data_IF_958638035237
#
_entry.id   IF_958638035237
#
_cell.length_a   1.000
_cell.length_b   1.000
_cell.length_c   1.000
_cell.angle_alpha   90.00
_cell.angle_beta   90.00
_cell.angle_gamma   90.00
#
_symmetry.space_group_name_H-M   'P 1'
#
loop_
_entity.id
_entity.type
_entity.pdbx_description
1 polymer ?
#
# COMPACT_ATOMS: atom_id res chain seq x y z
N UNK A 1 14.09 1.97 21.82
CA UNK A 1 12.98 1.86 21.53
C UNK A 1 12.34 0.30 21.01
N UNK A 2 11.21 0.14 21.61
CA UNK A 2 10.57 -1.07 21.35
C UNK A 2 9.70 -1.38 19.39
N UNK A 3 9.89 -2.71 19.15
CA UNK A 3 8.97 -2.82 18.03
C UNK A 3 7.82 -2.66 17.75
N UNK A 4 7.02 -2.72 19.19
CA UNK A 4 5.72 -2.30 18.87
C UNK A 4 5.56 -0.77 19.25
N UNK A 5 6.45 0.14 19.50
CA UNK A 5 6.28 1.15 19.53
C UNK A 5 6.80 1.73 18.04
N UNK A 6 7.52 1.35 17.59
CA UNK A 6 8.11 1.90 15.96
C UNK A 6 6.41 1.08 14.99
N UNK A 7 5.64 0.21 15.19
CA UNK A 7 4.91 -0.13 14.81
C UNK A 7 4.22 0.64 14.44
N UNK A 8 3.21 1.34 16.62
CA UNK A 8 2.29 2.28 16.43
C UNK A 8 2.84 3.76 15.24
N UNK A 9 3.91 3.33 15.70
CA UNK A 9 4.33 5.00 15.00
C UNK A 9 4.61 5.28 13.67
N UNK A 10 5.34 4.47 12.99
CA UNK A 10 5.23 4.12 11.81
C UNK A 10 4.62 3.52 10.62
N UNK A 11 3.99 2.10 11.18
CA UNK A 11 3.19 1.35 10.36
C UNK A 11 1.86 1.77 10.82
N UNK A 12 1.23 1.48 11.84
CA UNK A 12 -0.15 1.84 11.58
C UNK A 12 -0.45 2.57 11.20
N UNK A 13 -0.38 3.69 10.32
CA UNK A 13 -0.82 4.49 9.76
C UNK A 13 -1.43 3.76 8.40
N UNK A 14 -0.22 3.06 7.98
CA UNK A 14 -0.73 2.37 6.33
C UNK A 14 -1.03 0.84 6.33
N UNK A 15 -0.71 0.34 7.48
CA UNK A 15 -1.65 -0.87 8.25
C UNK A 15 -2.05 -0.82 9.60
N UNK A 16 -3.64 -0.36 9.40
CA UNK A 16 -4.35 -0.50 10.67
C UNK A 16 -5.19 -1.71 11.27
N UNK A 17 -4.13 -2.80 11.47
CA UNK A 17 -5.07 -4.03 11.38
C UNK A 17 -5.23 -4.46 12.91
N UNK A 18 -5.17 -3.18 13.53
CA UNK A 18 -5.38 -3.43 15.42
C UNK A 18 -6.23 -2.07 15.37
N UNK A 19 -6.97 -2.53 16.83
CA UNK A 19 -7.84 -0.95 17.32
C UNK A 19 -7.13 -0.65 18.16
N UNK A 20 -6.12 0.49 18.23
CA UNK A 20 -5.10 1.30 19.10
C UNK A 20 -5.37 1.11 20.80
N UNK A 21 -6.60 1.24 21.24
CA UNK A 21 -6.85 1.29 22.79
C UNK A 21 -6.60 0.16 23.48
N UNK A 22 -7.47 -0.63 22.29
CA UNK A 22 -8.02 -2.43 22.73
C UNK A 22 -6.40 -2.94 22.88
N UNK A 23 -5.68 -2.74 21.76
CA UNK A 23 -4.20 -3.85 21.51
C UNK A 23 -3.36 -3.29 22.95
N UNK A 24 -3.28 -1.68 23.01
CA UNK A 24 -2.28 -1.24 23.76
C UNK A 24 -3.23 -1.27 25.22
N UNK A 25 -4.73 -1.83 25.63
CA UNK A 25 -4.86 -2.21 26.72
C UNK A 25 -4.50 -3.98 27.21
N UNK A 26 -4.89 -4.45 26.21
CA UNK A 26 -4.76 -5.59 26.11
C UNK A 26 -3.15 -6.02 25.96
N UNK A 27 -1.92 -5.29 25.75
CA UNK A 27 -0.43 -5.40 25.99
C UNK A 27 -0.12 -5.20 27.39
N UNK A 28 -0.67 -3.97 27.73
CA UNK A 28 -0.57 -3.24 29.37
C UNK A 28 -0.81 -4.86 30.05
N UNK A 29 -2.28 -5.59 29.93
CA UNK A 29 -2.45 -6.82 30.78
C UNK A 29 -1.93 -8.27 30.51
N UNK A 30 -0.73 -7.91 30.06
CA UNK A 30 -0.07 -9.01 29.49
C UNK A 30 -0.95 -10.35 28.64
N UNK A 31 -1.70 -9.91 28.13
CA UNK A 31 -2.86 -10.87 27.63
C UNK A 31 -1.87 -12.38 26.55
N UNK A 32 -1.05 -11.31 26.14
CA UNK A 32 0.09 -12.64 25.25
C UNK A 32 0.06 -13.94 25.63
N UNK A 33 0.66 -13.94 27.83
CA UNK A 33 0.60 -15.26 28.32
C UNK A 33 -0.44 -15.80 28.91
N UNK A 34 -1.83 -15.46 28.29
CA UNK A 34 -2.90 -16.67 28.55
C UNK A 34 -3.80 -16.83 26.92
N UNK A 35 -3.72 -15.44 25.88
CA UNK A 35 -4.61 -15.72 24.57
C UNK A 35 -3.20 -15.88 23.92
N UNK A 36 -3.56 -16.86 22.79
CA UNK A 36 -2.35 -17.55 22.08
C UNK A 36 -3.01 -16.63 20.71
N UNK A 37 -3.78 -16.33 20.77
CA UNK A 37 -4.28 -15.62 19.14
C UNK A 37 -3.46 -13.76 19.58
N UNK A 38 -3.49 -14.02 20.94
CA UNK A 38 -3.07 -12.24 21.05
C UNK A 38 -1.31 -12.39 20.88
N UNK A 39 -0.64 -13.24 21.69
CA UNK A 39 0.50 -13.90 21.05
C UNK A 39 1.11 -14.00 20.04
N UNK A 40 0.26 -14.92 18.82
CA UNK A 40 0.88 -14.88 17.61
C UNK A 40 0.66 -13.43 16.74
N UNK A 41 -0.62 -12.70 17.31
CA UNK A 41 -0.74 -11.16 16.74
C UNK A 41 0.30 -10.36 17.10
N UNK A 42 1.34 -10.50 18.66
CA UNK A 42 2.34 -9.77 18.84
C UNK A 42 3.62 -10.03 17.94
N UNK A 43 3.84 -11.45 17.81
CA UNK A 43 4.64 -11.88 17.03
C UNK A 43 4.68 -11.54 15.70
N UNK A 44 3.64 -11.35 15.03
CA UNK A 44 3.48 -11.36 13.84
C UNK A 44 3.24 -9.56 13.10
N UNK A 45 3.06 -8.95 14.27
CA UNK A 45 3.63 -7.72 14.18
C UNK A 45 5.00 -6.85 14.27
N UNK A 46 5.67 -8.30 15.17
CA UNK A 46 7.26 -8.26 15.06
C UNK A 46 7.52 -8.09 13.96
N UNK A 47 7.63 -9.38 13.01
CA UNK A 47 7.66 -9.88 11.93
C UNK A 47 7.57 -8.36 10.55
N UNK A 48 6.59 -8.34 10.61
CA UNK A 48 5.73 -7.14 10.06
C UNK A 48 6.86 -5.93 10.15
N UNK A 49 7.24 -5.65 11.67
CA UNK A 49 7.41 -4.27 11.77
C UNK A 49 9.24 -4.17 11.23
N UNK A 50 9.54 -5.41 11.76
CA UNK A 50 11.19 -5.59 11.28
C UNK A 50 11.30 -5.87 10.03
N UNK A 51 10.07 -6.22 9.26
CA UNK A 51 10.71 -6.73 7.60
C UNK A 51 10.56 -5.25 6.99
N UNK A 52 9.73 -4.28 7.44
CA UNK A 52 9.41 -2.74 7.29
C UNK A 52 9.92 -2.05 6.96
N UNK A 53 11.08 -1.78 8.51
CA UNK A 53 12.08 -0.76 8.80
C UNK A 53 13.25 -1.58 9.11
N UNK A 54 14.12 -1.93 8.32
CA UNK A 54 15.31 -2.61 7.55
C UNK A 54 16.41 -1.74 8.84
N UNK A 55 16.26 -0.49 8.77
CA UNK A 55 17.02 0.30 9.05
C UNK A 55 17.49 0.47 10.64
N UNK A 56 16.04 -0.03 11.44
CA UNK A 56 15.98 -0.55 12.86
C UNK A 56 16.54 -1.55 13.33
N UNK A 57 16.61 -2.29 12.75
CA UNK A 57 16.86 -3.70 13.01
C UNK A 57 18.39 -3.96 13.88
N UNK A 58 19.28 -3.27 13.93
CA UNK A 58 20.37 -2.99 14.50
C UNK A 58 20.00 -2.21 16.18
N UNK A 59 19.24 -1.25 15.66
CA UNK A 59 18.57 -0.68 16.92
C UNK A 59 17.53 -1.62 17.94
N UNK A 60 17.16 -2.84 17.10
CA UNK A 60 16.89 -3.98 18.88
C UNK A 60 17.67 -4.52 18.78
N UNK A 61 18.82 -4.03 19.70
CA UNK A 61 20.32 -4.96 19.65
C UNK A 61 20.14 -6.30 20.62
N UNK A 62 18.88 -6.70 21.06
CA UNK A 62 18.71 -8.17 21.86
C UNK A 62 18.31 -9.04 20.71
N UNK A 63 17.75 -8.59 20.10
CA UNK A 63 16.78 -9.64 18.83
C UNK A 63 18.26 -9.53 17.64
N UNK A 64 18.86 -8.57 17.51
CA UNK A 64 20.11 -8.38 16.27
C UNK A 64 21.06 -9.14 16.60
N UNK A 65 21.59 -9.40 18.23
CA UNK A 65 22.21 -10.09 18.26
C UNK A 65 21.47 -11.63 18.53
N UNK A 66 20.66 -12.04 18.71
CA UNK A 66 19.91 -13.52 18.69
C UNK A 66 19.88 -13.97 17.67
N UNK A 67 19.61 -13.22 16.64
CA UNK A 67 19.29 -13.95 15.05
C UNK A 67 20.40 -13.40 14.01
N UNK A 68 21.08 -12.34 14.02
CA UNK A 68 21.82 -11.66 13.01
C UNK A 68 21.10 -11.18 11.82
N UNK A 69 20.26 -11.66 10.98
CA UNK A 69 19.42 -11.05 10.56
C UNK A 69 17.76 -10.90 10.32
N UNK A 70 17.72 -9.94 9.94
CA UNK A 70 15.93 -9.81 9.64
C UNK A 70 15.17 -11.12 8.67
N UNK A 71 15.79 -11.69 8.37
CA UNK A 71 14.87 -12.63 7.46
C UNK A 71 14.85 -13.84 8.41
N UNK A 72 16.19 -14.01 9.57
CA UNK A 72 16.55 -15.38 10.32
C UNK A 72 15.39 -14.56 11.83
N UNK A 73 14.83 -13.73 11.99
CA UNK A 73 13.93 -13.18 12.59
C UNK A 73 12.83 -13.10 12.38
N UNK A 74 12.44 -13.23 11.14
CA UNK A 74 11.15 -12.82 10.41
C UNK A 74 10.83 -15.03 10.30
N UNK A 75 11.77 -15.35 9.60
CA UNK A 75 11.16 -16.70 9.71
C UNK A 75 11.40 -17.70 11.04
N UNK A 76 12.11 -16.99 12.31
CA UNK A 76 11.47 -17.54 13.51
C UNK A 76 9.89 -17.25 13.98
N UNK A 77 9.61 -15.73 13.40
CA UNK A 77 8.25 -15.77 13.74
C UNK A 77 7.15 -16.31 13.13
N UNK A 78 7.32 -16.28 11.98
CA UNK A 78 6.17 -16.93 11.06
C UNK A 78 6.44 -18.60 11.52
N UNK A 79 7.65 -19.67 11.89
CA UNK A 79 7.62 -20.64 12.68
C UNK A 79 6.82 -21.07 13.92
N UNK A 80 6.83 -19.45 14.46
CA UNK A 80 6.42 -19.63 16.11
C UNK A 80 4.69 -19.81 15.68
N UNK A 81 4.92 -18.81 14.97
CA UNK A 81 2.92 -18.63 15.36
C UNK A 81 2.63 -19.88 14.34
N UNK A 82 2.75 -20.70 13.11
CA UNK A 82 2.50 -21.45 12.84
C UNK A 82 2.67 -23.15 14.13
N UNK A 83 3.96 -23.12 14.82
CA UNK A 83 3.58 -24.23 15.75
C UNK A 83 2.33 -24.08 16.89
N UNK A 84 2.02 -22.52 17.03
CA UNK A 84 1.53 -22.25 18.34
C UNK A 84 -0.37 -22.66 17.84
N UNK A 85 -0.43 -22.87 16.00
CA UNK A 85 -2.00 -23.00 16.27
C UNK A 85 -1.92 -24.15 16.67
N UNK A 86 -3.54 -24.23 17.42
CA UNK A 86 -3.86 -25.42 17.81
C UNK A 86 -4.56 -26.56 16.53
N UNK A 87 -4.79 -27.25 17.14
CA UNK A 87 -5.75 -28.50 16.02
C UNK A 87 -6.92 -27.90 15.22
N UNK A 88 -7.86 -27.16 15.95
CA UNK A 88 -9.25 -26.53 15.89
C UNK A 88 -8.76 -24.98 15.40
N UNK A 89 -7.34 -24.82 14.90
CA UNK A 89 -7.13 -23.35 14.26
C UNK A 89 -8.40 -22.72 13.50
N UNK A 90 -8.40 -23.27 12.38
CA UNK A 90 -9.16 -23.07 11.45
C UNK A 90 -10.96 -23.17 11.25
N UNK A 91 -11.33 -23.93 13.03
CA UNK A 91 -12.79 -24.20 12.77
C UNK A 91 -13.25 -22.79 13.62
N UNK A 92 -12.06 -21.68 14.52
CA UNK A 92 -12.50 -20.68 15.07
C UNK A 92 -12.15 -19.46 14.02
N UNK A 93 -12.76 -18.87 13.48
CA UNK A 93 -12.27 -17.74 12.43
C UNK A 93 -12.56 -16.88 13.80
N UNK A 94 -11.11 -15.26 13.52
CA UNK A 94 -11.59 -14.24 13.97
C UNK A 94 -10.53 -13.13 12.82
N UNK A 95 -11.09 -12.09 12.99
CA UNK A 95 -10.43 -10.64 12.68
C UNK A 95 -9.14 -10.76 13.31
N UNK A 96 -8.59 -11.07 13.94
CA UNK A 96 -7.22 -11.06 14.81
C UNK A 96 -6.17 -12.57 14.12
N UNK A 97 -6.61 -13.42 13.78
CA UNK A 97 -6.17 -14.63 12.76
C UNK A 97 -5.74 -13.86 11.05
N UNK A 98 -6.85 -13.16 10.16
CA UNK A 98 -6.85 -12.20 9.36
C UNK A 98 -5.19 -11.56 9.53
N UNK A 99 -5.67 -10.63 10.57
CA UNK A 99 -4.11 -10.16 10.95
C UNK A 99 -2.94 -10.22 11.28
N UNK A 100 -2.87 -11.45 11.87
CA UNK A 100 -1.65 -12.33 11.76
C UNK A 100 -1.23 -12.83 10.71
N UNK A 101 -2.33 -13.58 9.36
CA UNK A 101 -1.38 -14.14 8.35
C UNK A 101 -1.24 -13.23 7.17
N UNK A 102 -1.77 -11.88 7.39
CA UNK A 102 -1.82 -10.91 6.87
C UNK A 102 -0.03 -10.36 7.13
N UNK A 103 -0.10 -10.20 8.30
CA UNK A 103 1.44 -9.13 9.05
C UNK A 103 2.29 -10.19 8.84
N UNK A 104 2.00 -11.93 8.69
CA UNK A 104 3.29 -12.78 8.34
C UNK A 104 3.48 -12.81 6.66
N UNK A 105 2.70 -12.51 6.27
CA UNK A 105 2.54 -12.15 4.60
C UNK A 105 3.68 -11.42 4.33
N UNK A 106 2.98 -9.89 4.64
CA UNK A 106 3.95 -8.97 4.91
C UNK A 106 5.33 -8.71 4.90
N UNK A 107 5.48 -9.19 6.43
CA UNK A 107 6.72 -9.10 7.06
C UNK A 107 7.90 -10.14 5.68
N UNK A 108 7.15 -11.62 5.81
CA UNK A 108 8.40 -12.58 4.71
C UNK A 108 8.20 -11.73 3.49
N UNK A 109 7.43 -10.95 2.77
CA UNK A 109 7.73 -9.99 1.57
C UNK A 109 8.76 -8.83 1.38
N UNK A 110 8.77 -8.37 2.58
CA UNK A 110 10.02 -7.58 2.48
C UNK A 110 11.37 -7.88 2.71
N UNK A 111 11.50 -9.58 2.70
CA UNK A 111 12.71 -10.17 2.69
C UNK A 111 12.87 -10.86 1.73
N UNK A 112 12.10 -10.55 0.51
CA UNK A 112 12.06 -10.98 -0.77
C UNK A 112 11.73 -12.60 -0.66
N UNK A 113 10.52 -13.51 0.23
CA UNK A 113 10.47 -14.74 0.27
C UNK A 113 9.26 -15.06 -0.24
N UNK A 114 9.24 -14.56 -1.48
CA UNK A 114 7.42 -14.70 -2.45
C UNK A 114 7.13 -15.64 -2.33
N UNK A 115 7.21 -17.05 -2.05
CA UNK A 115 6.58 -18.57 -1.85
C UNK A 115 5.91 -18.66 -0.46
N UNK A 116 6.74 -18.16 0.32
CA UNK A 116 6.18 -18.12 1.52
C UNK A 116 5.37 -16.58 1.88
N UNK A 117 5.67 -15.84 1.99
CA UNK A 117 4.32 -14.50 1.63
C UNK A 117 2.82 -14.90 0.56
N UNK A 118 2.88 -15.81 -0.58
CA UNK A 118 1.86 -16.06 -1.20
C UNK A 118 1.07 -17.02 -0.51
N UNK A 119 1.68 -17.95 0.54
CA UNK A 119 0.93 -18.90 1.19
C UNK A 119 0.52 -18.21 2.44
N UNK A 120 0.85 -17.17 3.24
CA UNK A 120 -0.02 -15.85 4.33
C UNK A 120 -1.08 -15.56 3.30
N UNK A 121 -0.31 -14.92 2.48
CA UNK A 121 -1.53 -14.27 1.70
C UNK A 121 -2.88 -14.93 1.36
N UNK A 122 -2.34 -16.57 0.68
CA UNK A 122 -3.77 -16.88 0.59
C UNK A 122 -4.57 -17.34 2.01
N UNK A 123 -3.58 -17.65 2.70
CA UNK A 123 -4.85 -17.99 3.89
C UNK A 123 -5.34 -16.34 5.13
N UNK A 124 -4.71 -15.49 4.32
CA UNK A 124 -5.72 -14.21 5.27
C UNK A 124 -6.85 -13.99 3.76
N UNK A 125 -6.37 -14.28 2.31
CA UNK A 125 -7.80 -14.08 1.57
C UNK A 125 -8.62 -15.41 2.03
N UNK A 126 -8.51 -16.35 2.36
CA UNK A 126 -9.23 -16.93 2.48
C UNK A 126 -10.02 -16.94 3.82
N UNK A 127 -9.62 -16.71 5.24
CA UNK A 127 -10.11 -16.26 5.93
C UNK A 127 -10.94 -14.82 5.76
N UNK A 128 -10.29 -13.44 4.98
CA UNK A 128 -11.09 -12.50 4.84
C UNK A 128 -12.47 -13.00 3.90
N UNK A 129 -13.14 -14.02 3.31
CA UNK A 129 -13.41 -14.57 2.84
C UNK A 129 -14.39 -14.88 3.42
N UNK A 130 -14.33 -15.87 4.57
CA UNK A 130 -14.89 -16.29 5.23
C UNK A 130 -15.92 -15.65 6.71
N UNK A 131 -15.11 -14.91 7.36
CA UNK A 131 -15.37 -13.58 7.89
C UNK A 131 -16.23 -12.69 7.24
N UNK A 132 -16.61 -12.61 5.71
CA UNK A 132 -17.21 -11.80 4.88
C UNK A 132 -16.89 -10.52 5.05
N UNK A 133 -15.43 -10.13 4.61
CA UNK A 133 -15.08 -8.47 4.77
C UNK A 133 -15.60 -8.01 3.69
N UNK A 134 -15.76 -8.50 2.73
CA UNK A 134 -16.58 -7.88 1.38
C UNK A 134 -17.65 -7.36 1.55
N UNK A 135 -18.64 -7.92 2.36
CA UNK A 135 -20.28 -7.91 2.53
C UNK A 135 -21.17 -7.02 3.35
N UNK A 136 -21.22 -5.92 3.72
CA UNK A 136 -21.29 -5.10 4.73
C UNK A 136 -22.63 -5.42 5.11
N UNK A 137 -23.72 -6.28 4.53
CA UNK A 137 -24.85 -7.15 5.15
C UNK A 137 -24.69 -8.51 5.81
N UNK A 138 -23.42 -9.31 6.20
CA UNK A 138 -23.33 -10.00 6.83
C UNK A 138 -22.78 -9.62 8.42
N UNK A 139 -22.67 -7.90 8.48
CA UNK A 139 -22.11 -7.64 9.52
C UNK A 139 -23.10 -7.29 11.05
N UNK A 140 -24.34 -7.71 10.93
CA UNK A 140 -25.18 -7.86 11.72
C UNK A 140 -24.66 -8.93 13.05
N UNK A 141 -24.95 -7.92 13.96
CA UNK A 141 -24.20 -8.89 15.65
C UNK A 141 -22.84 -8.33 15.60
N UNK A 142 -22.04 -7.72 14.65
CA UNK A 142 -20.64 -7.24 15.14
C UNK A 142 -20.87 -6.07 16.33
N UNK A 143 -19.77 -5.90 16.65
CA UNK A 143 -19.87 -4.82 17.76
C UNK A 143 -18.92 -3.28 16.75
N UNK A 144 -19.08 -2.06 17.38
CA UNK A 144 -18.38 -1.20 16.16
C UNK A 144 -16.59 -1.39 15.93
N UNK A 145 -16.31 -1.76 16.98
CA UNK A 145 -14.81 -1.61 16.86
C UNK A 145 -14.52 -3.06 15.64
N UNK A 146 -14.75 -4.22 15.80
CA UNK A 146 -15.14 -5.08 14.96
C UNK A 146 -15.41 -4.88 13.35
N UNK A 147 -16.88 -4.36 13.42
CA UNK A 147 -16.91 -3.68 11.89
C UNK A 147 -15.98 -2.59 11.30
N UNK A 148 -15.75 -1.79 12.37
CA UNK A 148 -14.30 -0.79 11.81
C UNK A 148 -13.48 -1.60 10.91
N UNK A 149 -12.68 -2.67 12.31
CA UNK A 149 -11.53 -3.34 11.85
C UNK A 149 -11.63 -4.38 9.95
N UNK A 150 -13.18 -4.82 10.35
CA UNK A 150 -13.52 -5.82 8.95
C UNK A 150 -13.30 -5.05 7.83
N UNK A 151 -13.65 -3.79 7.81
CA UNK A 151 -14.05 -2.52 6.81
C UNK A 151 -12.31 -2.12 6.30
N UNK A 152 -11.50 -1.75 7.75
CA UNK A 152 -9.66 -1.77 7.16
C UNK A 152 -9.07 -2.49 6.29
N UNK A 153 -9.55 -4.00 6.99
CA UNK A 153 -9.09 -5.33 6.51
C UNK A 153 -9.92 -5.68 4.93
N UNK A 154 -10.79 -5.41 5.15
CA UNK A 154 -10.94 -5.40 3.19
C UNK A 154 -10.36 -4.63 2.37
N UNK A 155 -10.04 -3.30 2.55
CA UNK A 155 -9.36 -2.56 1.88
C UNK A 155 -8.11 -2.65 1.92
N UNK A 156 -7.25 -3.03 2.87
CA UNK A 156 -5.89 -4.28 3.00
C UNK A 156 -5.88 -5.57 1.81
N UNK A 157 -7.17 -5.98 2.20
CA UNK A 157 -6.94 -7.62 1.19
C UNK A 157 -7.29 -7.08 -0.39
N UNK A 158 -8.27 -5.42 -1.12
CA UNK A 158 -8.30 -5.30 -2.20
C UNK A 158 -6.92 -4.76 -2.45
N UNK A 159 -6.23 -3.95 -1.98
CA UNK A 159 -4.64 -3.60 -2.15
C UNK A 159 -4.07 -5.19 -2.66
N UNK A 160 -3.71 -6.41 -2.01
CA UNK A 160 -2.99 -7.23 -2.58
C UNK A 160 -3.89 -7.80 -3.44
N UNK A 161 -4.85 -8.19 -3.49
CA UNK A 161 -5.65 -8.77 -4.85
C UNK A 161 -5.29 -7.54 -6.00
N UNK A 162 -5.29 -6.95 -6.17
CA UNK A 162 -5.67 -5.60 -7.40
C UNK A 162 -4.18 -5.68 -7.65
N UNK A 163 -3.42 -5.72 -6.93
CA UNK A 163 -1.80 -6.20 -7.14
C UNK A 163 -1.87 -7.58 -8.09
N UNK A 164 -2.29 -8.87 -7.81
CA UNK A 164 -2.32 -9.88 -8.13
C UNK A 164 -2.74 -10.40 -9.28
N UNK A 165 -3.34 -9.34 -9.59
CA UNK A 165 -4.10 -9.49 -11.21
C UNK A 165 -3.34 -8.60 -12.30
N UNK A 166 -2.82 -7.63 -11.99
CA UNK A 166 -2.27 -7.21 -13.03
C UNK A 166 -0.64 -7.66 -12.99
N UNK A 167 0.40 -7.97 -12.07
CA UNK A 167 1.58 -8.44 -11.78
C UNK A 167 1.79 -9.92 -12.71
N UNK A 168 2.63 -10.16 -13.58
CA UNK A 168 2.56 -11.02 -14.11
C UNK A 168 2.95 -12.29 -13.74
N UNK A 169 3.77 -12.30 -12.83
CA UNK A 169 4.35 -13.38 -11.24
C UNK A 169 3.38 -13.85 -10.70
N UNK A 170 2.18 -13.18 -10.50
CA UNK A 170 0.75 -13.36 -9.61
C UNK A 170 -0.31 -13.99 -10.01
N UNK A 171 0.20 -14.67 -11.22
CA UNK A 171 -1.89 -14.92 -11.66
C UNK A 171 -1.92 -16.26 -11.55
N UNK A 172 -0.92 -17.53 -10.58
CA UNK A 172 -1.08 -18.45 -10.10
C UNK A 172 -1.39 -18.85 -9.13
N UNK A 173 -2.76 -17.94 -8.65
CA UNK A 173 -3.00 -17.59 -7.16
C UNK A 173 -4.77 -17.82 -6.98
N UNK A 174 -4.93 -18.20 -5.64
CA UNK A 174 -6.30 -18.05 -5.07
C UNK A 174 -6.90 -16.77 -5.06
N UNK A 175 -7.65 -16.66 -5.52
CA UNK A 175 -8.30 -15.43 -6.12
C UNK A 175 -9.38 -15.21 -4.68
N UNK A 176 -9.00 -13.26 -3.89
CA UNK A 176 -9.95 -13.11 -3.34
C UNK A 176 -11.54 -12.95 -3.38
N UNK A 177 -11.61 -12.38 -4.66
CA UNK A 177 -13.37 -12.23 -5.13
C UNK A 177 -12.86 -11.88 -6.48
N UNK A 178 -13.57 -13.10 -7.10
CA UNK A 178 -14.20 -13.30 -8.68
C UNK A 178 -15.20 -12.32 -8.97
N UNK A 179 -14.91 -12.66 -10.60
CA UNK A 179 -15.81 -11.26 -11.00
C UNK A 179 -17.10 -10.98 -10.71
N UNK A 180 -18.05 -11.94 -10.17
CA UNK A 180 -19.38 -11.86 -10.07
C UNK A 180 -19.36 -10.84 -8.67
N UNK A 181 -18.57 -11.87 -7.29
CA UNK A 181 -18.41 -11.07 -6.42
C UNK A 181 -18.20 -9.76 -6.04
N UNK A 182 -17.23 -9.40 -7.09
CA UNK A 182 -16.76 -8.01 -6.85
C UNK A 182 -17.52 -7.10 -7.85
N UNK A 183 -18.59 -7.57 -8.32
CA UNK A 183 -19.35 -6.51 -8.80
C UNK A 183 -20.97 -6.20 -7.67
N UNK A 184 -20.59 -7.37 -6.76
CA UNK A 184 -21.75 -6.73 -5.73
C UNK A 184 -21.13 -6.33 -4.42
N UNK A 185 -19.96 -5.67 -4.66
CA UNK A 185 -19.18 -4.99 -3.43
C UNK A 185 -19.72 -4.09 -3.53
N UNK A 186 -19.85 -3.06 -2.48
CA UNK A 186 -20.39 -1.44 -1.84
C UNK A 186 -19.02 -1.09 -1.55
N UNK A 187 -18.10 -0.44 -2.38
CA UNK A 187 -17.16 0.29 -1.93
C UNK A 187 -17.44 1.30 -0.80
N UNK A 188 -18.38 1.72 -0.89
CA UNK A 188 -18.85 2.92 -0.12
C UNK A 188 -19.25 2.77 1.12
N UNK A 189 -20.31 1.63 1.24
CA UNK A 189 -20.21 1.34 2.73
C UNK A 189 -19.13 0.69 3.46
N UNK A 190 -18.55 0.00 2.40
CA UNK A 190 -17.08 -0.31 3.38
C UNK A 190 -16.33 0.54 3.37
N UNK A 191 -16.19 1.63 2.82
CA UNK A 191 -15.44 2.55 3.78
C UNK A 191 -15.49 2.63 5.11
N UNK A 192 -13.85 2.79 5.65
CA UNK A 192 -14.64 2.90 7.55
C UNK A 192 -14.77 4.41 8.02
N UNK A 193 -15.13 4.29 9.05
CA UNK A 193 -15.64 5.45 9.88
C UNK A 193 -14.23 6.42 9.88
N UNK A 194 -14.49 7.89 9.24
CA UNK A 194 -13.31 8.77 9.61
C UNK A 194 -13.47 8.98 11.04
N UNK A 195 -13.00 8.37 12.14
CA UNK A 195 -12.62 8.72 13.59
C UNK A 195 -11.32 7.80 13.28
N UNK A 196 -10.41 8.58 14.59
CA UNK A 196 -9.70 7.90 15.46
C UNK A 196 -10.16 6.90 16.64
N UNK A 197 -8.85 6.11 16.14
CA UNK A 197 -9.56 4.68 17.24
C UNK A 197 -10.28 5.16 18.71
N UNK A 198 -9.57 5.82 19.37
CA UNK A 198 -9.80 6.27 20.08
C UNK A 198 -11.50 6.97 20.75
N UNK A 199 -12.14 6.99 19.57
CA UNK A 199 -13.66 7.18 19.33
C UNK A 199 -14.58 6.35 19.05
N UNK A 200 -14.13 4.99 18.52
CA UNK A 200 -14.50 4.25 18.37
C UNK A 200 -14.92 3.05 19.78
N UNK A 201 -15.61 2.88 20.66
CA UNK A 201 -15.79 1.80 21.83
C UNK A 201 -16.75 0.84 21.32
N UNK A 202 -16.68 -0.08 21.76
CA UNK A 202 -17.73 -1.52 21.22
C UNK A 202 -19.27 -0.85 21.22
N UNK A 203 -19.87 -0.58 22.24
CA UNK A 203 -21.23 0.44 22.21
C UNK A 203 -21.21 1.24 21.08
N UNK A 204 -20.24 1.45 20.25
CA UNK A 204 -20.73 2.96 19.32
C UNK A 204 -19.74 3.56 19.33
N UNK A 205 -19.54 4.73 17.84
CA UNK A 205 -18.56 5.75 17.80
C UNK A 205 -19.04 7.25 19.01
N UNK A 206 -17.77 7.69 19.78
CA UNK A 206 -18.45 8.74 20.65
C UNK A 206 -17.95 9.90 20.43
N UNK A 207 -18.20 11.18 20.60
CA UNK A 207 -17.42 12.32 20.63
C UNK A 207 -17.62 13.38 19.03
N UNK A 208 -18.25 13.05 18.18
CA UNK A 208 -18.35 13.53 16.57
C UNK A 208 -18.98 12.88 15.98
N UNK A 209 -19.72 13.38 15.07
CA UNK A 209 -20.60 13.05 14.20
C UNK A 209 -19.33 12.58 12.78
N UNK A 210 -19.48 11.20 12.59
CA UNK A 210 -18.57 10.77 11.62
C UNK A 210 -18.16 11.87 10.24
N UNK A 211 -17.18 12.58 10.15
CA UNK A 211 -17.22 13.76 9.12
C UNK A 211 -17.09 12.32 7.61
N UNK A 212 -18.11 12.65 7.08
CA UNK A 212 -17.83 12.11 5.78
C UNK A 212 -17.20 12.72 4.65
N UNK A 213 -16.22 12.40 4.60
CA UNK A 213 -15.37 12.75 3.23
C UNK A 213 -15.91 12.87 1.77
N UNK A 214 -15.81 14.15 1.88
CA UNK A 214 -16.43 14.62 0.00
C UNK A 214 -16.04 13.68 -1.08
N UNK A 215 -16.39 13.65 -1.95
CA UNK A 215 -15.81 12.62 -3.30
C UNK A 215 -15.06 13.76 -3.68
N UNK A 216 -14.92 14.60 -3.63
CA UNK A 216 -13.73 15.72 -4.19
C UNK A 216 -13.19 16.67 -2.68
N UNK A 217 -12.18 16.86 -2.28
CA UNK A 217 -11.82 17.65 -1.38
C UNK A 217 -11.55 18.99 -1.71
N UNK A 218 -12.36 19.32 -0.75
CA UNK A 218 -11.91 21.15 -1.07
C UNK A 218 -11.45 21.80 -0.03
N UNK A 219 -10.73 22.69 -0.86
CA UNK A 219 -9.27 23.80 -0.44
C UNK A 219 -9.90 24.52 0.81
N UNK A 220 -11.11 24.69 1.34
CA UNK A 220 -11.44 25.93 2.10
C UNK A 220 -11.49 25.52 3.58
N UNK A 221 -9.73 26.25 3.74
CA UNK A 221 -9.69 26.16 5.28
C UNK A 221 -9.47 24.78 6.37
N UNK A 222 -8.56 25.16 7.64
CA UNK A 222 -7.52 23.90 8.44
C UNK A 222 -8.74 23.09 8.70
N UNK A 223 -8.33 22.05 8.65
CA UNK A 223 -9.64 21.02 9.08
C UNK A 223 -8.65 20.29 9.92
N UNK A 224 -9.10 20.42 11.14
CA UNK A 224 -8.81 20.14 12.94
C UNK A 224 -8.66 18.37 12.72
N UNK A 225 -9.85 18.43 11.84
CA UNK A 225 -9.90 16.45 11.11
C UNK A 225 -9.29 15.65 11.10
N UNK A 226 -8.55 16.08 10.06
CA UNK A 226 -7.75 15.19 8.89
C UNK A 226 -6.52 14.33 10.10
N UNK A 227 -6.63 12.83 9.80
CA UNK A 227 -6.32 12.35 10.71
C UNK A 227 -5.78 10.56 10.02
N UNK A 228 -5.05 10.08 10.80
CA UNK A 228 -4.55 8.65 9.94
C UNK A 228 -5.66 7.83 9.33
N UNK A 229 -7.18 7.90 9.71
CA UNK A 229 -7.91 7.36 8.98
C UNK A 229 -8.26 8.22 7.98
N UNK A 230 -8.34 9.78 7.50
CA UNK A 230 -8.74 10.19 6.58
C UNK A 230 -7.62 9.45 5.14
N UNK A 231 -6.33 9.21 5.72
CA UNK A 231 -5.50 9.45 5.20
C UNK A 231 -5.40 7.94 4.47
N UNK A 232 -5.85 6.80 4.97
CA UNK A 232 -6.02 5.61 4.80
C UNK A 232 -7.06 5.81 3.34
N UNK A 233 -8.60 6.39 4.11
CA UNK A 233 -9.77 6.32 2.98
C UNK A 233 -9.36 6.81 1.84
N UNK A 234 -8.28 8.38 1.69
CA UNK A 234 -8.30 8.41 0.67
C UNK A 234 -7.40 8.06 -0.47
N UNK A 235 -6.39 7.31 0.62
CA UNK A 235 -5.72 6.40 -0.42
C UNK A 235 -6.11 5.09 -1.12
N UNK A 236 -6.91 4.68 -0.33
CA UNK A 236 -7.92 3.77 -0.54
C UNK A 236 -8.82 4.21 -2.13
N UNK A 237 -9.89 5.22 -2.08
CA UNK A 237 -10.15 5.81 -3.41
C UNK A 237 -9.55 6.29 -4.38
N UNK A 238 -8.14 6.53 -3.75
CA UNK A 238 -7.27 6.90 -5.30
C UNK A 238 -6.95 5.28 -5.74
N UNK A 239 -6.31 4.33 -5.24
CA UNK A 239 -6.25 2.84 -5.49
C UNK A 239 -7.44 2.86 -6.00
N UNK A 240 -8.54 2.63 -5.54
CA UNK A 240 -9.66 2.37 -6.68
C UNK A 240 -9.80 2.65 -7.47
N UNK A 241 -10.28 4.15 -7.56
CA UNK A 241 -10.07 4.47 -9.06
C UNK A 241 -9.26 4.40 -9.88
N UNK A 242 -8.18 4.37 -9.62
CA UNK A 242 -7.14 3.94 -10.92
C UNK A 242 -6.97 2.31 -11.01
N UNK A 243 -7.27 1.53 -10.05
CA UNK A 243 -7.43 0.36 -10.52
C UNK A 243 -8.85 -0.36 -10.89
N UNK A 244 -9.66 0.26 -10.84
CA UNK A 244 -10.87 0.09 -11.23
C UNK A 244 -11.33 -0.93 -12.91
N UNK A 245 -10.65 -0.61 -13.45
CA UNK A 245 -10.78 -0.66 -15.18
C UNK A 245 -10.35 -2.41 -14.83
N UNK A 246 -8.84 -2.26 -14.13
CA UNK A 246 -8.17 -3.94 -14.36
C UNK A 246 -9.18 -4.47 -13.34
N UNK A 247 -8.98 -4.46 -12.82
CA UNK A 247 -9.62 -5.17 -11.43
C UNK A 247 -11.13 -6.06 -12.22
N UNK A 248 -12.11 -5.12 -12.67
CA UNK A 248 -13.36 -5.58 -13.18
C UNK A 248 -12.99 -6.32 -14.29
N UNK A 249 -12.39 -6.17 -15.38
CA UNK A 249 -12.24 -6.40 -17.28
C UNK A 249 -11.17 -7.54 -17.39
N UNK A 250 -9.88 -7.42 -16.53
CA UNK A 250 -8.66 -7.80 -16.55
C UNK A 250 -9.03 -9.22 -16.57
N UNK A 251 -8.92 -10.27 -17.36
CA UNK A 251 -9.59 -11.91 -17.41
C UNK A 251 -10.36 -11.99 -17.48
N UNK A 252 -11.77 -11.21 -17.37
CA UNK A 252 -13.24 -11.20 -17.92
C UNK A 252 -13.44 -11.23 -18.79
N UNK A 253 -14.25 -12.04 -19.65
CA UNK A 253 -15.13 -12.24 -21.27
C UNK A 253 -15.93 -11.16 -21.50
N UNK A 254 -15.95 -10.77 -20.18
CA UNK A 254 -16.91 -9.22 -20.13
C UNK A 254 -16.53 -7.66 -20.86
N UNK A 255 -14.84 -8.02 -21.11
CA UNK A 255 -14.47 -6.69 -21.95
C UNK A 255 -14.39 -7.15 -23.33
N UNK A 256 -14.78 -8.48 -23.92
CA UNK A 256 -15.19 -8.39 -25.32
C UNK A 256 -15.71 -7.77 -26.02
N UNK A 257 -16.69 -6.96 -25.48
CA UNK A 257 -17.87 -5.95 -25.96
C UNK A 257 -17.79 -4.63 -26.31
N UNK A 258 -16.25 -4.17 -25.36
CA UNK A 258 -15.73 -3.15 -26.02
C UNK A 258 -14.80 -2.53 -27.22
N UNK A 259 -15.16 -1.97 -27.53
CA UNK A 259 -13.98 -1.10 -28.82
C UNK A 259 -12.92 -0.87 -28.36
N UNK A 260 -11.80 -1.06 -28.80
CA UNK A 260 -10.53 -0.56 -28.21
C UNK A 260 -10.83 1.24 -28.52
N UNK A 261 -11.27 1.76 -28.83
CA UNK A 261 -11.91 3.24 -29.10
C UNK A 261 -12.44 3.70 -27.66
N UNK A 262 -13.49 3.16 -27.25
CA UNK A 262 -14.41 3.22 -26.28
C UNK A 262 -13.87 2.56 -24.56
N UNK A 263 -12.37 1.70 -25.16
CA UNK A 263 -11.43 1.40 -23.55
C UNK A 263 -10.50 2.39 -23.66
N UNK A 264 -9.67 3.23 -24.46
CA UNK A 264 -9.01 4.09 -24.80
C UNK A 264 -10.05 5.72 -24.17
N UNK A 265 -11.17 5.99 -24.35
CA UNK A 265 -11.61 6.73 -23.58
C UNK A 265 -11.99 6.46 -22.35
N UNK A 266 -12.07 5.55 -22.25
CA UNK A 266 -12.35 5.12 -20.51
C UNK A 266 -11.30 5.43 -19.85
N UNK A 267 -10.06 4.87 -19.86
CA UNK A 267 -8.98 4.88 -19.08
C UNK A 267 -8.54 6.81 -19.66
N UNK A 268 -8.70 7.29 -20.65
CA UNK A 268 -8.47 9.14 -20.42
C UNK A 268 -9.42 9.75 -19.36
N UNK A 269 -10.46 9.56 -19.16
CA UNK A 269 -11.64 9.80 -18.39
C UNK A 269 -10.46 9.38 -16.93
N UNK A 270 -10.84 8.10 -16.72
CA UNK A 270 -10.21 7.87 -15.45
C UNK A 270 -9.12 8.53 -14.92
N UNK A 271 -7.76 8.54 -16.23
CA UNK A 271 -6.88 9.77 -15.64
C UNK A 271 -6.49 10.96 -15.70
N UNK A 272 -7.89 11.75 -15.88
CA UNK A 272 -8.31 13.06 -15.88
C UNK A 272 -8.71 13.33 -14.38
N UNK A 273 -9.78 12.08 -13.86
CA UNK A 273 -10.44 12.33 -12.76
C UNK A 273 -9.20 12.22 -11.39
N UNK A 274 -8.43 10.83 -11.92
CA UNK A 274 -7.39 10.57 -10.93
C UNK A 274 -6.29 11.95 -10.91
N UNK A 275 -6.10 13.00 -11.68
CA UNK A 275 -5.39 14.26 -11.78
C UNK A 275 -5.31 15.08 -11.19
N UNK A 276 -6.18 15.60 -10.28
CA UNK A 276 -7.28 16.01 -9.59
C UNK A 276 -7.27 15.89 -8.30
N UNK A 277 -7.34 14.62 -8.07
CA UNK A 277 -8.45 14.03 -6.71
C UNK A 277 -7.70 14.53 -5.81
N UNK A 278 -6.51 15.12 -5.79
CA UNK A 278 -5.51 15.55 -4.58
C UNK A 278 -5.47 16.61 -4.15
N UNK A 279 -6.17 17.34 -5.10
CA UNK A 279 -5.89 19.03 -5.65
C UNK A 279 -6.69 19.61 -3.66
N UNK A 280 -7.45 19.54 -3.20
CA UNK A 280 -8.07 19.63 -2.07
C UNK A 280 -7.44 18.85 -0.58
N UNK A 281 -6.23 18.51 -1.17
CA UNK A 281 -5.86 17.77 0.54
C UNK A 281 -4.89 18.98 1.17
N UNK A 282 -5.57 18.86 2.80
CA UNK A 282 -4.59 19.81 3.77
C UNK A 282 -3.19 20.25 3.42
N UNK A 283 -2.98 21.37 3.93
CA UNK A 283 -1.37 22.09 3.49
C UNK A 283 -0.08 20.74 3.35
N UNK A 284 -0.51 20.21 4.48
CA UNK A 284 0.86 19.32 5.44
C UNK A 284 0.67 17.99 4.31
N UNK A 285 -0.06 17.95 3.71
CA UNK A 285 -0.45 16.43 2.41
C UNK A 285 -0.24 16.82 1.70
N UNK A 286 -0.06 18.29 0.86
CA UNK A 286 0.21 18.24 -0.49
C UNK A 286 1.51 17.70 -0.83
N UNK A 287 1.40 17.36 -2.46
CA UNK A 287 2.55 16.98 -3.03
C UNK A 287 3.61 17.82 -2.69
N UNK A 288 3.34 19.26 -3.02
CA UNK A 288 4.50 20.50 -2.75
C UNK A 288 4.06 20.70 -1.20
N UNK A 289 5.12 20.85 -0.29
CA UNK A 289 4.73 20.88 1.15
C UNK A 289 5.95 22.47 0.47
N UNK A 290 4.86 23.28 1.09
CA UNK A 290 6.19 24.54 1.39
C UNK A 290 7.15 24.69 1.99
N UNK A 291 8.45 24.33 1.41
CA UNK A 291 9.47 24.13 2.65
C UNK A 291 9.15 25.51 3.43
N UNK A 292 9.23 24.88 4.76
CA UNK A 292 8.72 25.85 5.71
C UNK A 292 8.54 27.29 5.69
N UNK A 293 7.35 27.36 5.50
CA UNK A 293 6.50 28.90 5.37
C UNK A 293 6.88 29.32 6.79
N UNK A 294 8.29 30.34 6.16
CA UNK A 294 8.56 31.14 7.30
C UNK A 294 7.96 32.19 7.39
N UNK A 295 7.68 32.91 8.82
CA UNK A 295 7.33 33.81 9.42
C UNK A 295 5.57 34.35 9.61
N UNK A 296 5.21 33.79 10.49
CA UNK A 296 4.20 34.61 10.97
C UNK A 296 5.12 35.30 12.32
N UNK A 297 5.39 36.70 12.27
CA UNK A 297 5.43 37.19 13.19
C UNK A 297 4.89 36.87 14.55
N UNK A 298 3.85 36.75 14.99
CA UNK A 298 3.75 36.00 16.11
C UNK A 298 3.52 35.25 16.93
N UNK A 299 4.43 34.30 15.67
CA UNK A 299 4.35 32.17 16.54
C UNK A 299 6.04 32.09 16.26
N UNK A 300 6.67 32.16 17.37
CA UNK A 300 7.80 31.87 17.65
C UNK A 300 8.10 30.86 17.57
N UNK A 301 9.55 30.23 16.54
CA UNK A 301 9.83 29.09 16.01
C UNK A 301 10.20 28.63 17.76
N UNK A 302 9.89 27.61 17.91
CA UNK A 302 10.39 26.71 19.15
C UNK A 302 11.45 26.47 19.16
N UNK A 303 11.86 27.10 20.10
CA UNK A 303 13.70 26.87 20.51
C UNK A 303 14.22 25.92 20.34
N UNK A 304 15.19 25.42 19.74
CA UNK A 304 16.02 24.03 19.82
C UNK A 304 15.95 23.56 21.45
N UNK A 305 15.77 24.86 22.60
CA UNK A 305 15.38 24.36 23.61
C UNK A 305 14.43 24.55 24.50
N UNK A 306 12.86 24.49 23.35
CA UNK A 306 11.81 23.35 23.53
C UNK A 306 11.77 22.29 23.12
N UNK A 307 12.89 21.27 23.12
CA UNK A 307 12.75 20.02 22.69
C UNK A 307 12.71 18.88 24.02
N UNK A 308 13.62 19.91 24.93
CA UNK A 308 13.03 19.48 26.20
C UNK A 308 11.58 19.76 26.78
N UNK A 309 10.66 20.12 26.30
CA UNK A 309 9.72 20.96 26.78
C UNK A 309 8.18 19.86 25.69
N UNK A 310 8.32 19.39 25.26
CA UNK A 310 7.62 18.04 24.84
C UNK A 310 7.24 16.49 25.48
N UNK A 311 6.59 16.89 26.66
CA UNK A 311 6.57 15.91 27.94
C UNK A 311 6.27 14.68 27.28
N UNK A 312 5.66 14.53 26.07
CA UNK A 312 4.65 12.83 25.53
C UNK A 312 5.23 13.39 23.92
N UNK A 313 5.82 13.47 23.16
CA UNK A 313 6.35 13.25 21.91
C UNK A 313 4.87 13.13 20.99
N UNK A 314 3.81 13.82 21.28
CA UNK A 314 2.74 13.48 20.55
C UNK A 314 2.78 14.49 19.00
N UNK A 315 3.79 15.76 19.11
CA UNK A 315 3.28 16.37 17.57
C UNK A 315 4.37 15.99 17.07
N UNK A 316 5.48 15.26 17.28
CA UNK A 316 6.72 14.38 16.79
C UNK A 316 6.15 13.33 15.85
N UNK A 317 5.31 12.73 16.56
CA UNK A 317 4.43 11.09 16.17
C UNK A 317 3.92 11.89 14.95
N UNK A 318 2.75 12.70 15.24
CA UNK A 318 2.00 12.72 14.49
C UNK A 318 2.88 13.66 12.72
N UNK A 319 3.49 14.36 13.49
CA UNK A 319 4.72 14.89 11.82
C UNK A 319 5.07 13.44 11.15
N UNK A 320 5.97 12.75 11.91
CA UNK A 320 6.11 11.19 11.26
C UNK A 320 4.99 10.47 10.77
N UNK A 321 4.05 10.00 11.06
CA UNK A 321 2.62 9.59 10.31
C UNK A 321 2.22 10.06 9.39
N UNK A 322 1.85 11.48 9.50
CA UNK A 322 2.11 12.30 8.22
C UNK A 322 2.41 12.39 6.74
N UNK A 323 4.24 12.36 7.15
CA UNK A 323 5.19 12.05 6.47
C UNK A 323 5.13 10.78 5.68
N UNK A 324 5.16 9.65 6.35
CA UNK A 324 4.90 8.12 5.83
C UNK A 324 3.61 8.11 4.90
N UNK A 325 2.32 8.78 5.58
CA UNK A 325 1.49 8.75 5.00
C UNK A 325 0.99 9.39 3.14
N UNK A 326 2.19 10.78 3.23
CA UNK A 326 1.93 11.80 2.65
C UNK A 326 3.05 10.84 1.43
N UNK A 327 3.99 10.28 1.41
CA UNK A 327 4.86 9.35 0.81
C UNK A 327 4.35 8.22 0.17
N UNK A 328 3.23 7.46 0.78
CA UNK A 328 2.39 6.38 0.84
C UNK A 328 1.07 7.01 -0.86
N UNK A 329 0.45 7.50 -0.60
CA UNK A 329 -0.61 8.50 -0.96
C UNK A 329 0.17 9.28 -2.34
N UNK A 330 0.76 10.01 -2.45
CA UNK A 330 1.47 10.75 -3.26
C UNK A 330 2.10 9.67 -4.72
N UNK A 331 2.86 8.39 -3.90
CA UNK A 331 3.79 7.61 -4.56
C UNK A 331 2.69 6.83 -5.55
N UNK A 332 2.04 6.30 -4.65
CA UNK A 332 0.59 5.20 -5.34
C UNK A 332 -0.45 6.51 -6.73
N UNK A 333 -0.58 7.30 -5.91
CA UNK A 333 -1.11 8.36 -7.18
C UNK A 333 -0.57 8.61 -8.51
N UNK A 334 0.83 8.90 -8.08
CA UNK A 334 1.43 8.64 -9.27
C UNK A 334 2.04 7.68 -9.80
N UNK A 335 1.89 6.43 -9.48
CA UNK A 335 2.17 5.38 -10.16
C UNK A 335 1.18 4.99 -10.92
N UNK A 336 -0.38 5.19 -10.18
CA UNK A 336 -1.78 4.78 -11.16
C UNK A 336 -1.61 5.74 -12.52
N UNK A 337 -1.55 6.86 -12.62
CA UNK A 337 -1.39 7.52 -13.30
C UNK A 337 -0.43 7.50 -14.86
N UNK A 338 0.74 6.72 -14.29
CA UNK A 338 1.41 6.10 -15.39
C UNK A 338 0.87 4.55 -15.67
N UNK A 339 0.35 3.88 -14.44
CA UNK A 339 0.02 2.59 -15.26
C UNK A 339 -1.92 3.00 -16.08
N UNK A 340 -1.73 3.71 -15.78
CA UNK A 340 -3.08 3.90 -16.83
C UNK A 340 -2.71 4.34 -18.34
N UNK A 341 -1.34 5.56 -17.92
CA UNK A 341 -0.68 5.66 -19.09
C UNK A 341 0.05 4.06 -20.43
N UNK A 342 0.26 3.88 -19.28
CA UNK A 342 1.10 2.23 -19.80
C UNK A 342 -0.39 1.01 -20.68
N UNK A 343 -1.36 1.04 -19.96
CA UNK A 343 -2.59 0.87 -20.64
C UNK A 343 -3.32 1.19 -21.60
N UNK A 344 -3.28 2.63 -21.70
CA UNK A 344 -3.95 3.44 -22.90
C UNK A 344 -2.58 2.93 -24.23
N UNK A 345 -0.99 2.73 -23.82
CA UNK A 345 -0.14 2.68 -24.92
C UNK A 345 -0.65 1.47 -25.49
N UNK A 346 -0.87 0.25 -24.97
CA UNK A 346 -1.38 -0.97 -24.93
C UNK A 346 -2.49 -0.74 -25.99
N UNK A 347 -3.37 -0.27 -25.46
CA UNK A 347 -4.33 0.16 -26.72
C UNK A 347 -4.42 0.75 -27.92
N UNK A 348 -3.64 1.86 -27.66
CA UNK A 348 -3.10 2.23 -29.25
C UNK A 348 -2.32 1.37 -30.00
N UNK A 349 -1.38 0.60 -29.42
CA UNK A 349 -0.55 -0.07 -30.60
C UNK A 349 -1.31 -1.56 -30.87
N UNK A 350 -2.66 -1.89 -29.89
CA UNK A 350 -3.69 -2.91 -30.62
C UNK A 350 -4.28 -2.11 -31.69
N UNK A 351 -4.83 -0.63 -31.64
CA UNK A 351 -5.34 -0.29 -32.55
C UNK A 351 -4.08 -0.16 -33.93
N UNK A 352 -3.33 0.42 -33.87
CA UNK A 352 -2.38 0.69 -35.02
C UNK A 352 -2.08 -0.84 -35.72
N UNK A 353 -1.84 -2.01 -35.29
CA UNK A 353 -1.89 -3.17 -35.39
C UNK A 353 -2.80 -3.50 -36.66
N UNK A 354 -4.35 -2.53 -36.19
CA UNK A 354 -4.96 -3.03 -36.73
C UNK A 354 -5.71 -2.18 -38.33
N UNK A 355 -5.42 -1.26 -38.05
CA UNK A 355 -5.71 0.37 -38.80
C UNK A 355 -4.89 0.67 -40.13
N UNK A 356 -3.48 0.85 -39.52
CA UNK A 356 -2.09 1.04 -40.78
C UNK A 356 -2.21 2.79 -40.59
N UNK A 357 -2.93 3.21 -39.57
CA UNK A 357 -2.82 4.80 -38.91
C UNK A 357 -2.34 5.16 -38.03
N UNK A 358 -1.06 5.21 -38.62
CA UNK A 358 0.56 5.13 -37.78
C UNK A 358 0.40 6.99 -37.14
N UNK A 359 0.44 7.82 -38.21
CA UNK A 359 0.30 9.39 -37.70
C UNK A 359 0.06 9.97 -36.52
N UNK A 360 -1.42 9.24 -36.68
CA UNK A 360 -2.13 9.80 -35.53
C UNK A 360 -2.00 9.24 -34.64
N UNK A 361 -1.46 7.71 -34.33
CA UNK A 361 -1.42 7.15 -32.97
C UNK A 361 0.10 7.43 -32.40
N UNK A 362 1.06 7.88 -33.04
CA UNK A 362 2.42 8.63 -32.80
C UNK A 362 2.09 9.96 -32.30
N UNK A 363 0.92 10.51 -32.56
CA UNK A 363 0.92 12.44 -31.71
C UNK A 363 0.44 11.65 -30.53
N UNK A 364 -0.45 10.79 -29.94
CA UNK A 364 -1.06 10.06 -28.70
C UNK A 364 0.19 9.40 -28.13
N UNK A 365 0.63 9.19 -28.37
CA UNK A 365 2.12 8.33 -28.26
C UNK A 365 3.09 9.56 -27.44
N UNK A 366 2.90 10.68 -28.26
CA UNK A 366 3.96 11.80 -28.06
C UNK A 366 3.13 12.36 -26.66
N UNK A 367 1.92 12.35 -26.79
CA UNK A 367 1.69 13.34 -25.58
C UNK A 367 1.31 12.49 -24.35
N UNK A 368 0.89 11.09 -24.59
CA UNK A 368 0.99 10.15 -23.23
C UNK A 368 2.75 9.72 -22.54
N UNK A 369 3.90 10.12 -23.72
CA UNK A 369 5.10 10.77 -23.23
C UNK A 369 5.34 12.11 -21.69
N UNK A 370 4.66 13.13 -22.64
CA UNK A 370 5.03 14.52 -22.11
C UNK A 370 4.55 14.19 -20.54
N UNK A 371 3.20 13.06 -20.14
CA UNK A 371 1.99 13.20 -19.18
C UNK A 371 3.29 12.25 -17.90
N UNK A 372 4.16 11.24 -18.53
CA UNK A 372 5.46 10.28 -18.13
C UNK A 372 6.24 11.52 -17.15
N UNK A 373 6.95 12.13 -18.48
CA UNK A 373 7.73 13.39 -18.00
C UNK A 373 7.48 14.25 -16.65
N UNK A 374 5.90 14.16 -17.01
CA UNK A 374 5.80 15.15 -15.81
C UNK A 374 5.22 14.26 -14.06
N UNK A 375 5.02 12.93 -14.46
CA UNK A 375 5.28 11.84 -13.43
C UNK A 375 6.23 11.60 -12.77
N UNK A 376 7.21 11.42 -13.44
CA UNK A 376 8.76 11.03 -12.91
C UNK A 376 9.31 12.42 -12.60
N UNK A 377 8.59 13.56 -13.02
CA UNK A 377 9.52 14.99 -12.28
C UNK A 377 8.94 14.95 -10.70
N UNK A 378 7.68 15.05 -10.77
CA UNK A 378 6.92 14.95 -9.78
C UNK A 378 7.36 13.74 -8.40
N UNK A 379 7.55 12.56 -8.98
CA UNK A 379 7.81 11.17 -8.59
C UNK A 379 8.99 11.80 -7.68
N UNK A 380 10.45 12.20 -8.26
CA UNK A 380 11.62 12.15 -8.23
C UNK A 380 11.33 13.54 -6.99
N UNK A 381 10.57 14.35 -7.15
CA UNK A 381 10.43 15.39 -6.37
C UNK A 381 10.16 15.07 -4.61
N UNK A 382 8.96 14.19 -4.51
CA UNK A 382 8.96 13.51 -3.69
C UNK A 382 9.60 12.42 -2.68
N UNK A 383 10.13 12.26 -3.73
CA UNK A 383 11.24 10.53 -3.13
C UNK A 383 12.82 11.35 -2.36
N UNK A 384 13.05 12.84 -2.88
CA UNK A 384 13.84 13.91 -2.44
C UNK A 384 13.56 14.62 -1.35
N UNK A 385 12.14 14.92 -1.17
CA UNK A 385 11.83 15.83 -0.03
C UNK A 385 11.37 15.20 0.97
N UNK A 386 11.09 14.04 1.00
CA UNK A 386 10.65 12.85 2.20
C UNK A 386 11.90 12.40 2.98
N UNK A 387 12.11 12.65 4.19
CA UNK A 387 13.60 12.05 4.56
C UNK A 387 13.04 10.24 4.84
N UNK A 388 14.29 10.05 4.29
CA UNK A 388 14.28 8.44 4.32
C UNK A 388 13.37 7.21 5.70
N UNK A 389 13.72 8.23 6.61
CA UNK A 389 12.90 7.07 7.70
C UNK A 389 11.58 7.30 7.80
N UNK A 390 10.83 7.87 6.99
CA UNK A 390 9.35 8.18 6.41
C UNK A 390 9.20 7.78 5.35
N UNK A 391 9.69 7.41 4.36
CA UNK A 391 9.85 6.28 2.73
C UNK A 391 9.92 5.45 3.41
N UNK A 392 10.90 5.14 4.42
CA UNK A 392 11.07 2.91 4.62
C UNK A 392 9.91 2.53 5.35
N UNK A 393 8.90 3.01 5.86
CA UNK A 393 8.06 1.97 6.37
C UNK A 393 6.75 1.28 5.20
N UNK A 394 6.99 2.41 3.95
CA UNK A 394 6.29 2.09 2.89
C UNK A 394 6.80 0.68 2.28
N UNK A 395 8.15 -0.13 2.50
CA UNK A 395 8.87 -0.91 1.84
C UNK A 395 8.84 -0.95 0.56
N UNK A 396 8.96 -2.63 0.03
CA UNK A 396 8.74 -2.88 -1.30
C UNK A 396 8.30 -2.37 -1.87
N UNK A 397 6.50 -2.06 -1.19
CA UNK A 397 5.39 -1.71 -1.96
C UNK A 397 5.79 -0.23 -2.60
N UNK A 398 6.41 0.60 -1.83
CA UNK A 398 6.74 1.48 -2.84
C UNK A 398 7.92 1.77 -3.80
N UNK A 399 8.46 0.98 -3.42
CA UNK A 399 9.82 0.72 -4.35
C UNK A 399 9.76 -0.48 -5.92
N UNK A 400 8.68 -0.92 -5.38
CA UNK A 400 8.09 -1.84 -6.61
C UNK A 400 7.03 -0.74 -7.36
N UNK A 401 6.51 0.34 -6.86
CA UNK A 401 5.68 1.23 -7.78
C UNK A 401 6.77 2.39 -8.37
N UNK A 402 7.73 3.03 -7.45
CA UNK A 402 8.93 3.05 -8.34
C UNK A 402 9.24 2.84 -9.38
N UNK A 403 9.70 1.68 -9.37
CA UNK A 403 10.42 0.77 -10.31
C UNK A 403 9.18 0.70 -11.71
N UNK A 404 8.38 0.39 -11.54
CA UNK A 404 7.31 0.12 -12.29
C UNK A 404 7.70 1.66 -13.49
N UNK A 405 7.30 2.69 -12.39
CA UNK A 405 7.40 4.07 -13.26
C UNK A 405 8.36 4.28 -13.65
N UNK A 406 9.83 4.04 -13.52
CA UNK A 406 11.94 4.10 -13.56
C UNK A 406 11.45 3.32 -15.27
N UNK A 407 10.68 1.62 -14.84
CA UNK A 407 10.53 0.40 -16.31
C UNK A 407 9.61 1.43 -17.49
N UNK A 408 8.82 1.92 -17.57
CA UNK A 408 7.84 2.74 -18.22
C UNK A 408 8.85 3.94 -19.52
N UNK A 409 9.67 4.03 -18.75
CA UNK A 409 10.80 5.15 -19.36
C UNK A 409 11.38 4.13 -20.53
N UNK A 410 12.18 3.09 -19.87
CA UNK A 410 12.39 2.24 -20.78
C UNK A 410 11.64 1.71 -22.64
N UNK A 411 10.59 2.23 -22.49
CA UNK A 411 10.01 2.11 -23.61
C UNK A 411 9.21 3.12 -24.33
N UNK A 412 10.18 4.46 -23.90
CA UNK A 412 10.69 5.55 -24.64
C UNK A 412 10.49 5.13 -26.19
N UNK A 413 9.52 5.75 -27.15
CA UNK A 413 9.71 5.56 -28.58
C UNK A 413 10.94 6.53 -28.84
N UNK A 414 11.83 5.20 -29.80
CA UNK A 414 12.94 5.81 -30.19
C UNK A 414 13.14 6.34 -31.29
N UNK A 415 11.79 6.70 -31.87
CA UNK A 415 11.56 7.66 -33.06
C UNK A 415 11.19 9.11 -32.29
N UNK A 416 11.68 9.33 -30.90
CA UNK A 416 11.59 10.70 -30.89
C UNK A 416 12.69 11.65 -30.70
N UNK A 417 12.17 12.96 -30.47
CA UNK A 417 13.88 14.15 -30.38
C UNK A 417 14.59 13.15 -29.88
N UNK A 418 15.54 13.82 -30.15
CA UNK A 418 17.21 13.91 -29.21
C UNK A 418 17.13 14.05 -27.83
N UNK A 419 16.51 15.29 -27.64
CA UNK A 419 16.27 16.20 -26.09
C UNK A 419 15.44 15.12 -25.63
N UNK A 420 14.05 14.03 -25.94
CA UNK A 420 13.32 13.43 -25.32
C UNK A 420 14.06 11.88 -24.45
N UNK A 421 14.99 11.31 -25.40
CA UNK A 421 15.83 10.24 -25.47
C UNK A 421 16.84 10.63 -23.84
N UNK A 422 17.55 12.28 -24.19
CA UNK A 422 18.26 12.69 -22.99
C UNK A 422 17.64 12.60 -21.88
N UNK A 423 16.30 13.13 -21.91
CA UNK A 423 15.88 13.33 -20.67
C UNK A 423 15.22 11.96 -19.89
N UNK A 424 14.83 10.88 -20.74
CA UNK A 424 14.43 10.01 -20.15
C UNK A 424 15.62 9.21 -19.62
N UNK A 425 16.89 9.23 -20.08
CA UNK A 425 18.09 8.56 -19.75
C UNK A 425 18.83 9.32 -18.06
N UNK A 426 18.24 10.55 -18.72
CA UNK A 426 18.45 11.14 -16.95
C UNK A 426 17.58 11.18 -15.82
N UNK A 427 16.24 10.92 -16.31
CA UNK A 427 15.50 9.99 -14.78
C UNK A 427 15.38 8.81 -14.28
N UNK A 428 15.90 7.95 -15.79
CA UNK A 428 16.31 6.37 -15.55
C UNK A 428 17.12 5.95 -14.82
N UNK A 429 18.36 7.07 -14.75
CA UNK A 429 19.64 7.22 -13.88
C UNK A 429 19.25 8.54 -12.48
N UNK A 430 18.31 8.61 -12.17
CA UNK A 430 18.04 9.27 -11.29
C UNK A 430 17.42 8.12 -10.58
N UNK A 431 16.36 7.92 -11.47
CA UNK A 431 15.59 6.38 -10.24
C UNK A 431 16.30 5.16 -9.94
N UNK A 432 17.21 5.03 -11.04
CA UNK A 432 18.70 3.91 -10.24
C UNK A 432 18.76 4.26 -9.01
N UNK A 433 19.73 5.17 -8.98
CA UNK A 433 20.28 6.09 -7.63
C UNK A 433 19.41 6.20 -6.72
N UNK A 434 17.91 6.36 -6.67
CA UNK A 434 17.11 6.25 -5.79
C UNK A 434 16.58 4.70 -5.08
N UNK A 435 16.41 4.62 -5.96
CA UNK A 435 16.06 2.80 -6.00
C UNK A 435 17.29 2.33 -5.12
N UNK A 436 18.83 2.09 -5.85
CA UNK A 436 19.82 1.89 -4.67
C UNK A 436 20.28 2.40 -3.86
N UNK A 437 19.57 3.42 -2.95
CA UNK A 437 19.44 3.39 -1.57
C UNK A 437 18.06 3.16 -0.97
N UNK A 438 17.17 2.99 -1.27
CA UNK A 438 15.99 2.49 -0.86
C UNK A 438 15.78 1.13 -0.71
N UNK A 439 16.12 0.57 -1.84
CA UNK A 439 16.12 -1.63 -2.25
C UNK A 439 17.24 -1.85 -0.99
N UNK A 440 16.72 -2.55 0.46
CA UNK A 440 17.87 -2.91 1.00
C UNK A 440 17.38 -4.51 1.02
N UNK A 441 16.92 -5.05 0.06
CA UNK A 441 16.39 -6.17 -0.10
C UNK A 441 17.59 -7.51 -0.09
N UNK A 442 17.18 -8.92 0.74
CA UNK A 442 18.54 -9.42 1.35
C UNK A 442 18.60 -10.29 0.05
N UNK A 443 17.22 -10.69 -0.69
CA UNK A 443 17.42 -11.65 -1.66
C UNK A 443 16.79 -10.69 -2.95
N UNK A 444 17.96 -11.29 -4.15
CA UNK A 444 17.22 -11.25 -5.59
C UNK A 444 15.56 -11.06 -5.62
N UNK A 445 14.55 -10.20 -5.90
CA UNK A 445 13.44 -10.46 -6.60
C UNK A 445 13.55 -10.80 -7.59
N UNK A 446 12.62 -12.39 -7.73
CA UNK A 446 12.12 -13.01 -7.96
C UNK A 446 11.00 -12.91 -8.73
N UNK A 447 9.91 -12.01 -8.67
CA UNK A 447 8.69 -11.35 -9.02
C UNK A 447 8.46 -11.58 -10.47
N UNK A 448 7.80 -12.40 -11.35
CA UNK A 448 7.70 -12.48 -12.44
C UNK A 448 8.20 -13.79 -12.89
N UNK A 449 9.05 -14.56 -11.66
CA UNK A 449 9.94 -15.93 -12.37
C UNK A 449 9.07 -17.02 -11.72
N UNK A 450 9.31 -18.26 -12.44
CA UNK A 450 8.74 -19.77 -11.38
C UNK A 450 9.69 -20.04 -10.39
N UNK A 451 9.59 -19.24 -8.95
CA UNK A 451 10.39 -19.54 -7.81
C UNK A 451 10.28 -20.68 -7.35
N UNK A 452 9.80 -21.97 -7.70
CA UNK A 452 9.29 -23.10 -7.10
C UNK A 452 9.67 -23.83 -7.52
N UNK A 453 10.20 -25.21 -7.07
CA UNK A 453 10.84 -26.75 -7.55
C UNK A 453 9.92 -27.44 -7.58
N UNK A 454 9.81 -28.26 -8.62
CA UNK A 454 8.58 -29.25 -8.85
C UNK A 454 9.67 -30.35 -8.86
N UNK A 455 10.40 -30.92 -7.68
CA UNK A 455 10.55 -32.17 -7.26
C UNK A 455 10.46 -33.71 -7.64
N UNK A 456 8.60 -33.87 -8.02
CA UNK A 456 8.57 -34.70 -8.66
C UNK A 456 9.40 -34.96 -11.00
N UNK A 457 9.52 -33.44 -11.25
CA UNK A 457 10.05 -33.41 -12.55
C UNK A 457 11.36 -34.39 -12.47
N UNK A 458 11.50 -34.98 -12.12
CA UNK A 458 13.04 -35.72 -12.72
C UNK A 458 13.54 -35.00 -14.57
N UNK A 459 14.55 -34.24 -14.18
CA UNK A 459 14.65 -33.59 -14.91
C UNK A 459 15.19 -34.14 -16.54
N UNK A 460 14.77 -33.71 -17.95
CA UNK A 460 15.47 -33.74 -18.98
C UNK A 460 16.52 -33.23 -18.72
N UNK A 461 17.50 -33.53 -18.07
CA UNK A 461 18.89 -34.14 -18.37
C UNK A 461 19.13 -34.31 -19.85
N UNK A 462 19.29 -33.08 -21.29
CA UNK A 462 19.52 -33.23 -22.24
C UNK A 462 19.28 -31.92 -22.61
N UNK A 463 19.99 -31.13 -22.66
CA UNK A 463 20.12 -29.55 -23.17
C UNK A 463 21.11 -28.78 -23.04
#
# INVERSE_FOLDING_TARGET
MSIMTDFTERIYPLVPIVHQPTFHAELAANRDINDLDFLCLIIALSALTVGLLPSRFDAYHALASRFGTRTAMINYCSQMCLRLRPADYWDHLSHRKWAVAFALSMGVFQTGQTNQSRMFEAESMQIARLLELHRTSEYEGLNAIETQLRKKAFWLQLYTFAHSKIQPGRRNHVTYLDNYMLREVDFDALEPLNLLDEHILDTGAVGRSPAVLPARLNSNGEDDSFNTTSAFIITSRVFLKGMRESMFNDGCDCGFGRTPEERLSRLRDLLDDLRYLLDGLPPHLRQWRPGDSYHSPDKPFYNDASIDQDPFGEVHLLHAQNEVTRANLHVTHLWLQNFLLDRMDAVIQEMDNSRLQTTANTSHLKLNWREREDICRQLLHILHSIPHPYLEPNGLFLIYKVRDVASSLLSCPLAMDEHVSRRASEFVQEFTKVLSYLDRSEIVNTDGLKSWIDEGRRGNKDI
#
